data_IF_553722552815
#
_entry.id   IF_553722552815
#
_cell.length_a   1.000
_cell.length_b   1.000
_cell.length_c   1.000
_cell.angle_alpha   90.00
_cell.angle_beta   90.00
_cell.angle_gamma   90.00
#
_symmetry.space_group_name_H-M   'P 1'
#
loop_
_entity.id
_entity.type
_entity.pdbx_description
1 polymer ?
#
# COMPACT_ATOMS: atom_id res chain seq x y z
N UNK A 1 -7.38 20.51 41.04
CA UNK A 1 -6.23 19.47 40.27
C UNK A 1 -6.09 20.20 39.31
N UNK A 2 -4.77 20.54 39.44
CA UNK A 2 -4.06 21.31 38.23
C UNK A 2 -4.02 21.37 36.81
N UNK A 3 -4.75 22.07 35.91
CA UNK A 3 -5.01 21.99 34.57
C UNK A 3 -2.87 22.38 34.44
N UNK A 4 -2.30 21.06 34.11
CA UNK A 4 -0.41 21.09 33.72
C UNK A 4 -0.91 20.50 32.29
N UNK A 5 -0.09 20.91 31.00
CA UNK A 5 0.53 20.32 29.78
C UNK A 5 -0.57 20.37 28.74
N UNK A 6 -0.87 21.53 28.61
CA UNK A 6 -1.02 21.55 27.25
C UNK A 6 -1.10 23.51 26.49
N UNK A 7 0.43 23.56 27.26
CA UNK A 7 1.12 25.03 26.86
C UNK A 7 1.82 24.49 25.98
N UNK A 8 1.30 25.30 24.07
CA UNK A 8 2.17 25.28 23.15
C UNK A 8 3.37 25.48 22.91
N UNK A 9 4.84 24.36 22.68
CA UNK A 9 5.94 24.91 23.18
C UNK A 9 6.08 26.28 22.40
N UNK A 10 7.13 26.71 23.40
CA UNK A 10 6.96 28.50 22.11
C UNK A 10 8.11 27.60 21.48
N UNK A 11 7.78 28.34 20.09
CA UNK A 11 9.31 28.23 19.31
C UNK A 11 10.97 27.77 20.01
N UNK A 12 11.16 28.55 20.55
CA UNK A 12 13.02 28.75 21.29
C UNK A 12 13.20 26.91 21.74
N UNK A 13 11.81 26.76 22.69
CA UNK A 13 11.43 25.45 23.28
C UNK A 13 11.69 24.38 22.17
N UNK A 14 10.86 24.24 21.22
CA UNK A 14 11.50 23.36 20.36
C UNK A 14 12.22 23.40 19.70
N UNK A 15 13.12 24.31 19.21
CA UNK A 15 14.54 24.70 18.79
C UNK A 15 15.79 24.23 20.04
N UNK A 16 14.97 24.21 21.01
CA UNK A 16 15.94 23.37 22.05
C UNK A 16 15.86 22.55 22.72
N UNK A 17 15.09 21.85 22.33
CA UNK A 17 14.47 20.10 22.12
C UNK A 17 15.28 19.40 20.68
N UNK A 18 14.85 19.89 19.84
CA UNK A 18 15.98 19.61 18.52
C UNK A 18 17.63 19.69 18.99
N UNK A 19 17.91 20.97 19.13
CA UNK A 19 19.00 21.06 19.56
C UNK A 19 20.12 19.80 20.79
N UNK A 20 18.97 19.70 21.61
CA UNK A 20 19.10 18.94 22.44
C UNK A 20 19.78 17.59 22.36
N UNK A 21 18.48 16.81 21.11
CA UNK A 21 18.39 15.66 20.71
C UNK A 21 19.64 15.72 20.09
N UNK A 22 20.01 16.40 18.63
CA UNK A 22 21.21 16.24 17.89
C UNK A 22 22.14 16.69 18.73
N UNK A 23 22.52 17.06 19.57
CA UNK A 23 23.99 16.75 20.54
C UNK A 23 24.05 15.83 21.75
N UNK A 24 22.79 15.02 21.84
CA UNK A 24 22.67 13.82 22.40
C UNK A 24 22.99 12.25 21.78
N UNK A 25 22.42 12.46 20.44
CA UNK A 25 22.77 11.34 19.48
C UNK A 25 23.81 11.34 18.68
N UNK A 26 25.22 12.89 18.89
CA UNK A 26 26.35 12.77 18.35
C UNK A 26 27.21 11.96 19.34
N UNK A 27 27.41 10.89 19.57
CA UNK A 27 28.45 9.98 20.20
C UNK A 27 29.57 9.87 19.16
N UNK A 28 30.71 10.33 19.58
CA UNK A 28 31.49 10.02 19.00
C UNK A 28 32.11 9.01 17.93
N UNK A 29 32.16 8.49 17.09
CA UNK A 29 33.04 8.00 16.40
C UNK A 29 34.10 7.82 16.28
N UNK A 30 34.85 8.05 17.12
CA UNK A 30 36.14 8.16 17.22
C UNK A 30 36.59 6.57 16.69
N UNK A 31 37.68 6.25 15.72
CA UNK A 31 38.68 5.28 15.66
C UNK A 31 38.08 4.46 14.38
N UNK A 32 38.07 5.14 12.89
CA UNK A 32 39.30 4.44 11.66
C UNK A 32 39.69 5.56 11.18
N UNK A 33 41.49 5.52 11.44
CA UNK A 33 42.16 5.53 10.65
C UNK A 33 42.15 5.75 9.21
N UNK A 34 43.22 6.67 8.82
CA UNK A 34 43.14 7.23 7.07
C UNK A 34 43.66 5.83 6.47
N UNK A 35 42.82 5.87 5.61
CA UNK A 35 42.88 5.00 4.78
C UNK A 35 44.58 5.20 3.66
N UNK A 36 45.57 4.45 3.56
CA UNK A 36 46.85 4.68 2.63
C UNK A 36 46.21 4.55 1.42
N UNK A 37 46.67 5.37 0.42
CA UNK A 37 46.41 5.09 -1.17
C UNK A 37 46.73 3.43 -1.44
N UNK A 38 46.18 2.86 -1.80
CA UNK A 38 46.61 1.47 -2.36
C UNK A 38 46.78 1.55 -3.71
N UNK A 39 47.53 0.99 -4.48
CA UNK A 39 47.87 1.53 -5.75
C UNK A 39 47.14 1.21 -6.80
N UNK A 40 47.04 1.84 -8.28
CA UNK A 40 46.23 1.98 -9.16
C UNK A 40 46.07 0.53 -10.19
N UNK A 41 45.03 -0.05 -10.35
CA UNK A 41 44.74 -1.51 -11.05
C UNK A 41 45.69 -1.09 -12.59
N UNK A 42 47.42 -1.63 -12.45
CA UNK A 42 47.59 -1.70 -14.04
C UNK A 42 46.51 -2.63 -14.99
N UNK A 43 45.78 -2.25 -16.40
CA UNK A 43 45.31 -2.43 -17.01
C UNK A 43 44.98 -3.95 -17.12
N UNK A 44 44.46 -4.45 -16.65
CA UNK A 44 44.09 -6.39 -17.25
C UNK A 44 43.61 -6.40 -18.53
N UNK A 45 44.68 -7.14 -19.47
CA UNK A 45 44.75 -7.41 -20.86
C UNK A 45 43.40 -7.52 -20.96
N UNK A 46 42.50 -6.68 -22.64
CA UNK A 46 41.45 -6.94 -22.95
C UNK A 46 41.32 -8.88 -23.03
N UNK A 47 40.32 -9.08 -22.34
CA UNK A 47 40.03 -10.66 -22.94
C UNK A 47 39.34 -9.95 -24.11
N UNK A 48 39.03 -11.18 -25.60
CA UNK A 48 38.54 -10.77 -26.29
C UNK A 48 37.24 -11.14 -26.45
N UNK A 49 36.51 -10.08 -26.73
CA UNK A 49 34.56 -10.82 -27.08
C UNK A 49 34.42 -12.03 -27.44
N UNK A 50 34.00 -13.47 -26.84
CA UNK A 50 33.68 -14.37 -27.76
C UNK A 50 32.19 -13.97 -28.09
N UNK A 51 32.03 -14.57 -29.80
CA UNK A 51 31.24 -14.37 -30.32
C UNK A 51 29.79 -14.33 -29.96
N UNK A 52 28.74 -14.04 -29.48
CA UNK A 52 27.62 -14.05 -29.15
C UNK A 52 26.87 -14.71 -30.58
N UNK A 53 26.13 -16.17 -30.50
CA UNK A 53 25.67 -16.94 -32.08
C UNK A 53 24.22 -15.61 -32.07
N UNK A 54 24.04 -15.17 -33.18
CA UNK A 54 23.08 -14.36 -33.61
C UNK A 54 21.24 -15.05 -33.68
N UNK A 55 20.49 -14.31 -33.66
CA UNK A 55 19.48 -15.66 -33.14
C UNK A 55 19.41 -15.41 -35.11
N UNK A 56 18.89 -16.65 -35.61
CA UNK A 56 18.06 -16.67 -36.86
C UNK A 56 16.75 -16.60 -36.47
N UNK A 57 16.15 -16.00 -37.73
CA UNK A 57 14.64 -15.21 -38.36
C UNK A 57 13.82 -16.62 -38.30
N UNK A 58 13.18 -17.39 -37.28
CA UNK A 58 12.53 -18.11 -37.38
C UNK A 58 10.85 -17.37 -38.33
N UNK A 59 10.86 -17.56 -39.51
CA UNK A 59 9.48 -17.41 -40.12
C UNK A 59 8.03 -16.74 -39.40
N UNK A 60 7.94 -15.95 -40.12
CA UNK A 60 6.69 -15.20 -40.23
C UNK A 60 5.49 -16.13 -40.30
N UNK A 61 4.06 -16.46 -39.79
CA UNK A 61 2.79 -16.74 -40.69
C UNK A 61 2.58 -15.19 -40.72
N UNK A 62 2.16 -15.04 -42.27
CA UNK A 62 0.89 -13.62 -42.98
C UNK A 62 0.11 -13.93 -42.04
N UNK A 63 -0.55 -13.05 -40.93
CA UNK A 63 -1.89 -12.85 -40.83
C UNK A 63 -1.79 -11.39 -40.56
N UNK A 64 -2.75 -10.45 -40.90
CA UNK A 64 -2.96 -9.03 -41.45
C UNK A 64 -3.80 -8.70 -40.49
N UNK A 65 -3.96 -7.93 -39.03
CA UNK A 65 -4.83 -7.58 -38.17
C UNK A 65 -4.05 -6.07 -38.06
N UNK A 66 -4.51 -4.84 -39.04
CA UNK A 66 -4.23 -3.94 -38.51
C UNK A 66 -6.07 -3.11 -38.00
N UNK A 67 -5.47 -3.06 -36.35
CA UNK A 67 -6.12 -2.56 -35.88
C UNK A 67 -6.95 -0.83 -36.60
N UNK A 68 -7.53 -1.07 -36.96
CA UNK A 68 -8.33 0.53 -37.53
C UNK A 68 -8.56 1.33 -36.07
N UNK A 69 -7.79 2.87 -36.48
CA UNK A 69 -7.93 3.40 -35.59
C UNK A 69 -9.31 3.84 -35.08
N UNK A 70 -9.87 3.48 -33.52
CA UNK A 70 -11.32 3.54 -33.32
C UNK A 70 -10.66 5.46 -32.57
N UNK A 71 -11.45 6.71 -33.22
CA UNK A 71 -11.51 7.42 -32.46
C UNK A 71 -12.48 7.79 -31.68
N UNK A 72 -12.94 7.49 -30.57
CA UNK A 72 -13.76 7.70 -29.74
C UNK A 72 -13.86 8.55 -28.56
N UNK A 73 -13.96 9.85 -28.92
CA UNK A 73 -14.12 10.50 -27.86
C UNK A 73 -14.87 10.39 -26.60
N UNK A 74 -15.08 9.92 -25.72
CA UNK A 74 -15.71 10.37 -24.40
C UNK A 74 -15.45 10.70 -23.46
N UNK A 75 -14.83 11.65 -23.38
CA UNK A 75 -14.60 12.58 -22.01
C UNK A 75 -16.04 12.60 -21.30
N UNK A 76 -15.73 11.85 -19.97
CA UNK A 76 -15.89 12.78 -18.55
C UNK A 76 -17.36 11.69 -18.68
N UNK A 77 -17.30 11.00 -17.68
CA UNK A 77 -17.83 10.70 -16.88
C UNK A 77 -17.72 9.04 -15.76
N UNK A 78 -16.45 9.49 -14.93
CA UNK A 78 -15.78 8.93 -13.88
C UNK A 78 -16.00 9.72 -12.78
N UNK A 79 -16.24 10.35 -13.02
CA UNK A 79 -17.14 11.27 -11.47
C UNK A 79 -16.92 10.45 -10.06
N UNK A 80 -15.48 9.92 -9.75
CA UNK A 80 -15.64 9.19 -8.33
C UNK A 80 -16.24 10.15 -7.12
N UNK A 81 -17.64 10.67 -7.35
CA UNK A 81 -18.25 11.61 -6.48
C UNK A 81 -19.72 11.03 -6.06
N UNK A 82 -19.73 9.62 -6.74
CA UNK A 82 -20.65 8.78 -6.12
C UNK A 82 -20.17 8.13 -4.37
N UNK A 83 -20.78 9.32 -3.45
CA UNK A 83 -21.56 8.97 -2.34
C UNK A 83 -21.86 7.47 -2.29
N UNK A 84 -21.30 6.83 -1.77
CA UNK A 84 -21.32 5.23 -0.51
C UNK A 84 -21.94 6.09 0.19
N UNK A 85 -23.62 5.51 -0.19
CA UNK A 85 -24.49 5.65 0.94
C UNK A 85 -24.00 4.10 1.48
N UNK A 86 -23.41 4.64 2.97
CA UNK A 86 -23.80 3.41 4.04
C UNK A 86 -24.66 3.23 4.30
N UNK A 87 -25.21 2.32 3.61
CA UNK A 87 -26.55 1.69 4.56
C UNK A 87 -26.31 1.23 5.81
N UNK A 88 -26.33 2.47 6.60
CA UNK A 88 -26.07 2.18 8.22
C UNK A 88 -27.51 2.85 8.55
N UNK A 89 -28.37 1.55 8.46
CA UNK A 89 -29.89 1.49 9.05
C UNK A 89 -30.09 0.02 9.00
N UNK A 90 -29.64 -0.28 9.95
CA UNK A 90 -29.86 -1.72 10.75
C UNK A 90 -30.93 -1.04 11.27
N UNK A 91 -32.18 -0.45 11.30
CA UNK A 91 -33.61 -1.15 11.94
C UNK A 91 -33.76 -2.20 12.64
N UNK A 92 -33.10 -2.54 13.92
CA UNK A 92 -33.12 -2.65 15.10
C UNK A 92 -35.16 -2.85 15.09
N UNK A 93 -35.52 -3.71 14.17
CA UNK A 93 -37.29 -3.85 14.55
C UNK A 93 -37.45 -4.78 15.79
N UNK A 94 -37.25 -3.89 17.10
CA UNK A 94 -37.96 -3.88 18.04
C UNK A 94 -39.97 -4.98 17.59
N UNK A 95 -39.99 -5.73 17.54
CA UNK A 95 -40.75 -6.48 17.11
C UNK A 95 -42.26 -6.24 18.29
N UNK A 96 -42.72 -5.53 18.18
CA UNK A 96 -44.09 -4.71 18.47
C UNK A 96 -45.22 -6.13 18.75
N UNK A 97 -45.61 -6.86 19.73
CA UNK A 97 -46.17 -7.90 19.52
C UNK A 97 -47.42 -7.52 19.14
N UNK A 98 -47.54 -8.22 17.91
CA UNK A 98 -49.35 -8.07 17.23
C UNK A 98 -50.18 -9.10 17.73
N UNK A 99 -51.40 -8.95 17.93
CA UNK A 99 -52.51 -9.56 18.28
C UNK A 99 -52.67 -10.95 18.24
N UNK A 100 -52.40 -11.86 18.35
CA UNK A 100 -52.71 -13.61 18.65
C UNK A 100 -53.94 -13.82 17.78
N UNK A 101 -53.87 -14.08 16.71
CA UNK A 101 -54.79 -14.60 15.66
C UNK A 101 -54.75 -16.05 15.63
N UNK A 102 -56.12 -16.66 15.83
CA UNK A 102 -56.42 -18.05 16.26
C UNK A 102 -55.94 -18.76 15.16
N UNK A 103 -55.11 -19.81 15.62
CA UNK A 103 -54.72 -20.56 14.46
C UNK A 103 -55.81 -21.14 13.56
N UNK A 104 -55.16 -21.34 12.18
CA UNK A 104 -56.14 -21.36 10.88
C UNK A 104 -55.72 -22.94 10.98
N UNK A 105 -56.41 -23.84 10.47
CA UNK A 105 -55.69 -25.13 10.25
C UNK A 105 -54.60 -25.41 9.08
N UNK A 106 -53.48 -26.10 9.74
CA UNK A 106 -52.22 -25.47 8.29
C UNK A 106 -52.32 -26.24 7.10
N UNK A 107 -52.39 -25.32 5.90
CA UNK A 107 -52.44 -25.93 4.45
C UNK A 107 -51.56 -26.83 4.33
N UNK A 108 -51.99 -27.81 3.69
CA UNK A 108 -51.02 -29.13 3.46
C UNK A 108 -49.93 -28.71 2.95
N UNK A 109 -48.55 -29.30 4.10
CA UNK A 109 -47.14 -28.56 3.54
C UNK A 109 -46.91 -29.33 2.31
N UNK A 110 -47.10 -28.48 1.21
CA UNK A 110 -45.62 -29.24 0.69
C UNK A 110 -44.40 -28.59 0.87
N UNK A 111 -43.91 -30.08 1.15
CA UNK A 111 -42.75 -30.29 1.63
C UNK A 111 -41.67 -29.23 0.81
N UNK A 112 -41.27 -28.13 1.26
CA UNK A 112 -40.27 -27.41 0.38
C UNK A 112 -39.04 -28.54 0.42
N UNK A 113 -38.53 -28.84 -0.72
CA UNK A 113 -37.22 -29.93 -0.97
C UNK A 113 -35.94 -29.04 0.15
N UNK A 114 -35.70 -30.36 1.10
CA UNK A 114 -34.83 -29.74 1.85
C UNK A 114 -33.56 -28.73 0.99
N UNK A 115 -32.78 -28.15 1.60
CA UNK A 115 -31.95 -27.80 0.85
C UNK A 115 -30.81 -28.46 0.28
N UNK A 116 -30.43 -29.15 -0.56
CA UNK A 116 -29.57 -29.97 -1.05
C UNK A 116 -28.35 -29.62 -0.33
N UNK A 117 -27.44 -30.84 0.54
CA UNK A 117 -26.16 -29.95 1.08
C UNK A 117 -25.34 -29.37 -0.11
N UNK A 118 -25.31 -28.57 -0.32
CA UNK A 118 -24.02 -27.66 -1.25
C UNK A 118 -22.69 -28.86 -1.23
N UNK A 119 -22.82 -29.29 -2.63
CA UNK A 119 -21.38 -29.86 -2.49
C UNK A 119 -20.56 -29.01 -1.92
N UNK A 120 -19.70 -29.70 -0.91
CA UNK A 120 -18.53 -28.22 -0.92
C UNK A 120 -17.12 -28.59 -2.16
N UNK A 121 -17.31 -27.58 -2.76
CA UNK A 121 -16.20 -27.62 -3.75
C UNK A 121 -14.53 -27.46 -3.10
N UNK A 122 -14.70 -27.70 -1.99
CA UNK A 122 -13.19 -27.66 -1.38
C UNK A 122 -13.35 -29.28 -0.61
N UNK A 123 -12.21 -30.25 -0.91
CA UNK A 123 -12.03 -31.28 0.46
C UNK A 123 -12.19 -30.20 1.95
N UNK A 124 -12.25 -31.44 2.63
CA UNK A 124 -12.35 -30.89 4.02
C UNK A 124 -10.68 -30.90 4.49
N UNK A 125 -10.03 -31.59 3.70
CA UNK A 125 -8.34 -31.81 3.78
C UNK A 125 -7.91 -30.41 3.85
N UNK A 126 -8.53 -29.76 2.38
CA UNK A 126 -7.69 -29.12 1.55
C UNK A 126 -8.09 -27.31 2.64
N UNK A 127 -9.26 -27.45 3.00
CA UNK A 127 -9.86 -26.50 4.00
C UNK A 127 -8.85 -26.32 5.36
N UNK A 128 -8.79 -27.40 5.99
CA UNK A 128 -7.99 -27.79 7.21
C UNK A 128 -6.38 -27.54 6.73
N UNK A 129 -6.02 -27.41 5.70
CA UNK A 129 -4.71 -27.38 5.37
C UNK A 129 -4.32 -26.15 5.42
N UNK A 130 -5.68 -25.13 4.78
CA UNK A 130 -5.44 -23.67 4.87
C UNK A 130 -5.33 -23.12 5.54
N UNK A 131 -5.99 -23.77 6.49
CA UNK A 131 -6.90 -22.98 8.13
C UNK A 131 -5.08 -23.22 9.38
N UNK A 132 -4.77 -24.14 8.75
CA UNK A 132 -3.55 -24.54 9.67
C UNK A 132 -2.43 -23.75 9.13
N UNK A 133 -2.11 -23.45 7.71
CA UNK A 133 -1.12 -22.52 6.90
C UNK A 133 -1.46 -21.38 7.56
N UNK A 134 -2.64 -20.71 7.84
CA UNK A 134 -2.63 -19.44 8.38
C UNK A 134 -2.46 -19.58 9.59
N UNK A 135 -3.15 -20.46 10.14
CA UNK A 135 -2.37 -20.21 12.34
C UNK A 135 -1.28 -20.41 12.42
N UNK A 136 -0.27 -21.07 11.27
CA UNK A 136 0.65 -20.68 11.66
C UNK A 136 1.84 -19.35 11.40
N UNK A 137 1.33 -19.24 10.25
CA UNK A 137 1.60 -17.98 10.10
C UNK A 137 1.18 -16.96 11.02
N UNK A 138 -0.48 -16.79 11.65
CA UNK A 138 -1.12 -15.74 12.51
C UNK A 138 0.15 -15.74 13.94
N UNK A 139 0.00 -17.41 14.31
CA UNK A 139 0.86 -17.69 15.42
C UNK A 139 2.93 -17.04 15.33
N UNK A 140 2.91 -16.89 14.18
CA UNK A 140 4.55 -16.61 13.59
C UNK A 140 4.34 -15.01 13.95
N UNK A 141 3.29 -14.70 13.40
CA UNK A 141 3.08 -12.91 13.48
C UNK A 141 2.69 -12.40 15.37
N UNK A 142 1.77 -13.42 16.07
CA UNK A 142 2.10 -13.22 17.28
C UNK A 142 3.34 -13.92 18.42
N UNK A 143 4.02 -14.23 17.45
CA UNK A 143 5.37 -14.27 18.21
C UNK A 143 6.46 -13.38 17.74
N UNK A 144 6.48 -12.48 18.38
CA UNK A 144 7.54 -11.49 18.97
C UNK A 144 8.45 -12.08 19.13
N UNK A 145 9.50 -11.80 18.23
CA UNK A 145 10.97 -12.04 18.37
C UNK A 145 11.44 -11.09 18.98
N UNK A 146 11.69 -10.66 20.04
CA UNK A 146 12.18 -9.93 21.38
C UNK A 146 12.13 -8.48 20.24
N UNK A 147 10.74 -7.51 20.79
CA UNK A 147 10.75 -6.24 20.26
C UNK A 147 9.95 -5.88 19.04
N UNK A 148 10.22 -7.24 17.82
CA UNK A 148 9.83 -6.82 16.60
C UNK A 148 7.98 -6.62 16.29
N UNK A 149 7.76 -5.75 15.86
CA UNK A 149 6.01 -5.32 15.84
C UNK A 149 6.03 -6.02 14.23
N UNK A 150 4.64 -6.09 13.91
CA UNK A 150 3.81 -6.12 12.87
C UNK A 150 4.44 -4.90 11.89
N UNK A 151 4.13 -3.98 12.32
CA UNK A 151 4.72 -2.54 11.89
C UNK A 151 6.11 -2.90 11.41
N UNK A 152 6.74 -2.90 12.39
CA UNK A 152 8.41 -3.10 12.10
C UNK A 152 8.39 -3.95 10.78
N UNK A 153 8.05 -4.92 10.09
CA UNK A 153 8.31 -5.73 9.34
C UNK A 153 7.81 -4.76 7.98
N UNK A 154 6.01 -4.27 8.78
CA UNK A 154 5.64 -3.66 7.17
C UNK A 154 6.93 -2.36 6.99
N UNK A 155 7.03 -1.59 8.16
CA UNK A 155 7.64 -0.88 7.67
C UNK A 155 8.69 -1.03 6.10
N UNK A 156 9.91 -1.60 7.21
CA UNK A 156 11.09 -2.06 6.33
C UNK A 156 10.42 -2.62 4.54
N UNK A 157 9.37 -3.24 4.88
CA UNK A 157 9.05 -3.75 3.17
C UNK A 157 8.34 -2.28 2.46
N UNK A 158 7.82 -1.38 2.87
CA UNK A 158 7.22 -0.61 2.22
C UNK A 158 8.10 0.37 1.91
N UNK A 159 9.25 0.77 2.81
CA UNK A 159 10.48 1.75 3.02
C UNK A 159 10.70 1.71 1.33
N UNK A 160 11.85 0.91 0.61
CA UNK A 160 12.11 0.79 -0.47
C UNK A 160 11.14 0.79 -1.63
N UNK A 161 9.61 0.67 -1.38
CA UNK A 161 8.33 1.00 -2.48
C UNK A 161 8.49 2.55 -2.74
N UNK A 162 8.23 3.04 -1.71
CA UNK A 162 7.94 4.36 -1.10
C UNK A 162 9.46 5.28 -1.60
N UNK A 163 10.35 4.80 -1.25
CA UNK A 163 11.83 5.38 -2.20
C UNK A 163 11.87 5.45 -2.85
N UNK A 164 11.25 4.46 -3.67
CA UNK A 164 11.50 4.34 -5.31
C UNK A 164 10.71 5.48 -5.54
N UNK A 165 9.37 5.26 -5.07
CA UNK A 165 8.32 6.37 -5.99
C UNK A 165 8.64 7.60 -5.73
N UNK A 166 8.86 8.14 -4.58
CA UNK A 166 9.20 9.63 -4.12
C UNK A 166 10.69 9.71 -5.22
N UNK A 167 11.38 8.95 -5.44
CA UNK A 167 12.90 9.49 -6.02
C UNK A 167 12.05 9.59 -8.16
N UNK A 168 10.81 9.01 -8.19
CA UNK A 168 10.20 9.39 -9.58
C UNK A 168 9.46 10.17 -9.37
N UNK A 169 9.16 10.50 -8.39
CA UNK A 169 7.37 11.23 -9.15
C UNK A 169 7.74 12.72 -8.49
N UNK A 170 8.37 12.84 -7.33
CA UNK A 170 8.63 14.18 -6.15
C UNK A 170 9.67 15.05 -7.04
N UNK A 171 10.24 15.17 -8.29
CA UNK A 171 10.68 15.94 -9.18
C UNK A 171 9.46 16.85 -9.81
N UNK A 172 8.59 15.91 -10.23
CA UNK A 172 8.02 16.72 -11.32
C UNK A 172 6.37 17.53 -9.95
N UNK A 173 6.19 16.85 -9.02
CA UNK A 173 5.28 17.72 -8.07
C UNK A 173 5.87 18.85 -7.60
N UNK A 174 7.10 18.97 -7.24
CA UNK A 174 8.06 20.13 -6.50
C UNK A 174 7.89 21.62 -7.54
N UNK A 175 8.04 20.45 -9.31
CA UNK A 175 8.03 21.86 -10.12
C UNK A 175 6.89 22.44 -10.54
N UNK A 176 6.12 21.65 -10.25
CA UNK A 176 4.53 22.44 -10.42
C UNK A 176 4.00 23.09 -8.95
N UNK A 177 4.40 22.82 -8.16
CA UNK A 177 4.51 23.60 -7.07
C UNK A 177 5.15 24.78 -6.37
N UNK A 178 6.69 24.64 -7.29
CA UNK A 178 7.24 25.84 -7.13
C UNK A 178 6.93 26.80 -8.33
N UNK A 179 6.35 26.10 -9.95
CA UNK A 179 6.04 26.79 -10.42
C UNK A 179 4.33 27.90 -10.14
N UNK A 180 4.03 26.87 -9.46
CA UNK A 180 2.93 28.07 -8.97
C UNK A 180 3.15 29.14 -7.90
N UNK A 181 3.98 28.92 -7.32
CA UNK A 181 4.61 29.17 -6.36
C UNK A 181 4.89 30.72 -7.02
N UNK A 182 5.97 30.59 -7.94
CA UNK A 182 6.58 31.71 -8.50
C UNK A 182 5.53 32.63 -9.13
N UNK A 183 4.44 31.69 -9.70
CA UNK A 183 3.54 32.47 -10.54
C UNK A 183 2.85 33.51 -9.75
N UNK A 184 3.06 33.40 -8.52
CA UNK A 184 1.58 33.70 -7.37
C UNK A 184 2.39 34.86 -6.70
N UNK A 185 3.87 34.40 -6.84
CA UNK A 185 4.92 35.77 -6.21
C UNK A 185 4.94 37.18 -7.46
N UNK A 186 5.30 36.57 -8.60
CA UNK A 186 5.26 37.26 -9.92
C UNK A 186 3.98 38.44 -10.11
N UNK A 187 2.24 37.61 -9.84
CA UNK A 187 1.41 38.55 -9.87
C UNK A 187 1.16 39.12 -8.73
N UNK A 188 1.34 38.62 -7.76
CA UNK A 188 1.57 39.55 -6.11
C UNK A 188 2.22 40.88 -6.31
N UNK A 189 3.39 40.83 -7.34
CA UNK A 189 4.33 41.88 -6.78
C UNK A 189 4.08 42.87 -8.11
N UNK A 190 3.63 42.53 -9.47
CA UNK A 190 2.85 43.71 -10.07
C UNK A 190 1.84 44.54 -9.57
N UNK A 191 1.21 44.30 -8.78
CA UNK A 191 0.20 45.38 -7.79
C UNK A 191 0.76 46.37 -7.10
#
# INVERSE_FOLDING_TARGET
MSEQTSQEPTMEEILASIRRIISEDEAPAEGAAAVPPEPEPAPVAAEAPLPIPEPEPESAPAAAFTPEPQEEDDDGDLELTQKVETHGDLDFVAADPEPAEAPAPPPPMFEAPEPAPAANLVSDHIAAAAAATFGQLSSSILMPAEGRTLEDVVREMLRPMLQQWLDTNLPGIVQEAVQAEVERIARGRVR
#
